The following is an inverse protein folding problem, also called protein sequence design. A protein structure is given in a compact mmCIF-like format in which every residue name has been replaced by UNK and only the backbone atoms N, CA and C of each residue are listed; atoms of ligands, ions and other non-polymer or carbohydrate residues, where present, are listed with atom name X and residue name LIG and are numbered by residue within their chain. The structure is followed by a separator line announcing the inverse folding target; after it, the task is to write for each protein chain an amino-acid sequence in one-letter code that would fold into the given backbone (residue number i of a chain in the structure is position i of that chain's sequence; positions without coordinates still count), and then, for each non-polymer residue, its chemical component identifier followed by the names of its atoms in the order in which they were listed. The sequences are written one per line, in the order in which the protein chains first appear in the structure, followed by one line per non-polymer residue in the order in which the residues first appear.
data_IF_468151433616
#
_entry.id   IF_468151433616
#
_cell.length_a   1.000
_cell.length_b   1.000
_cell.length_c   1.000
_cell.angle_alpha   90.00
_cell.angle_beta   90.00
_cell.angle_gamma   90.00
#
_symmetry.space_group_name_H-M   'P 1'
#
loop_
_entity.id
_entity.type
_entity.pdbx_description
1 polymer ?
#
# COMPACT_ATOMS: atom_id res chain seq x y z
N UNK A 1 -14.23 -7.04 34.90
CA UNK A 1 -14.27 -5.96 33.71
C UNK A 1 -14.54 -4.73 34.22
N UNK A 2 -14.10 -4.12 35.45
CA UNK A 2 -14.23 -2.61 35.47
C UNK A 2 -12.62 -2.34 35.67
N UNK A 3 -11.83 -2.69 35.60
CA UNK A 3 -10.41 -2.65 35.55
C UNK A 3 -9.70 -2.28 34.04
N UNK A 4 -10.18 -3.03 33.30
CA UNK A 4 -10.05 -3.05 32.22
C UNK A 4 -10.43 -1.80 31.05
N UNK A 5 -11.47 -0.80 31.12
CA UNK A 5 -12.24 -0.17 31.36
C UNK A 5 -11.60 1.43 31.29
N UNK A 6 -10.94 1.53 32.89
CA UNK A 6 -10.33 2.21 33.21
C UNK A 6 -9.16 2.50 32.97
N UNK A 7 -7.84 1.49 32.25
CA UNK A 7 -6.84 1.46 32.41
C UNK A 7 -6.74 2.16 30.70
N UNK A 8 -7.95 1.47 29.62
CA UNK A 8 -7.82 1.70 28.68
C UNK A 8 -8.26 3.36 28.21
N UNK A 9 -9.20 3.97 29.21
CA UNK A 9 -9.53 5.26 29.39
C UNK A 9 -7.95 6.30 29.73
N UNK A 10 -7.27 5.38 30.50
CA UNK A 10 -5.65 6.55 31.27
C UNK A 10 -4.61 6.15 29.95
N UNK A 11 -4.85 4.75 29.26
CA UNK A 11 -3.94 5.10 27.75
C UNK A 11 -3.89 5.92 26.36
N UNK A 12 -5.49 6.23 26.84
CA UNK A 12 -5.99 6.94 25.42
C UNK A 12 -5.59 8.58 26.28
N UNK A 13 -5.97 9.08 27.12
CA UNK A 13 -5.75 10.49 27.94
C UNK A 13 -4.20 10.52 27.79
N UNK A 14 -3.22 9.35 28.03
CA UNK A 14 -1.33 9.75 28.13
C UNK A 14 -1.35 10.08 26.42
N UNK A 15 -1.50 9.04 25.72
CA UNK A 15 -1.21 9.57 24.02
C UNK A 15 -2.01 10.23 23.72
N UNK A 16 -3.19 11.00 23.83
CA UNK A 16 -3.44 12.39 23.43
C UNK A 16 -2.37 13.76 24.16
N UNK A 17 -1.99 13.53 25.35
CA UNK A 17 -1.46 14.38 25.90
C UNK A 17 0.16 14.58 25.17
N UNK A 18 0.68 13.28 24.86
CA UNK A 18 1.67 12.87 24.55
C UNK A 18 2.11 13.70 23.03
N UNK A 19 0.90 12.96 22.47
CA UNK A 19 0.97 13.77 20.62
C UNK A 19 0.75 15.59 20.97
N UNK A 20 0.01 15.84 21.68
CA UNK A 20 -0.13 17.36 21.97
C UNK A 20 1.05 17.99 22.12
N UNK A 21 1.71 17.02 23.26
CA UNK A 21 3.24 17.73 23.80
C UNK A 21 4.22 17.63 22.13
N UNK A 22 3.93 17.17 20.94
CA UNK A 22 4.89 16.88 20.00
C UNK A 22 6.11 16.44 19.93
N UNK A 23 6.35 15.45 20.72
CA UNK A 23 7.77 14.80 21.44
C UNK A 23 8.96 14.88 20.29
N UNK A 24 10.19 15.79 19.97
CA UNK A 24 11.33 15.78 19.14
C UNK A 24 11.18 14.04 18.57
N UNK A 25 11.88 13.42 18.06
CA UNK A 25 12.80 12.61 17.44
C UNK A 25 13.47 11.46 18.61
N UNK A 26 14.24 13.18 19.12
CA UNK A 26 15.37 12.27 20.06
C UNK A 26 14.61 11.85 21.57
N UNK A 27 13.79 12.49 21.38
CA UNK A 27 12.80 12.72 22.94
C UNK A 27 11.61 10.69 22.35
N UNK A 28 11.22 11.04 21.37
CA UNK A 28 10.50 9.27 21.12
C UNK A 28 11.79 8.39 20.69
N UNK A 29 13.05 8.63 20.33
CA UNK A 29 14.01 7.37 20.41
C UNK A 29 14.38 7.07 21.99
N UNK A 30 14.11 8.33 22.56
CA UNK A 30 14.39 8.02 24.27
C UNK A 30 13.49 7.03 24.61
N UNK A 31 12.22 7.37 24.50
CA UNK A 31 11.19 6.61 24.82
C UNK A 31 11.36 4.71 24.39
N UNK A 32 11.89 4.95 23.12
CA UNK A 32 11.92 3.62 22.14
C UNK A 32 12.95 2.72 23.24
N UNK A 33 14.46 3.46 23.44
CA UNK A 33 15.65 2.88 24.14
C UNK A 33 15.45 2.42 25.23
N UNK A 34 14.46 3.10 25.94
CA UNK A 34 14.58 2.68 27.49
C UNK A 34 13.16 1.92 27.60
N UNK A 35 12.04 2.25 27.07
CA UNK A 35 10.48 1.44 27.24
C UNK A 35 10.11 0.92 25.86
N UNK A 36 10.61 0.19 25.08
CA UNK A 36 9.95 -0.07 23.62
C UNK A 36 9.19 -0.62 23.44
N UNK A 37 8.99 -1.36 24.03
CA UNK A 37 8.21 -2.87 24.37
C UNK A 37 6.74 -2.10 24.86
N UNK A 38 6.97 -1.56 26.13
CA UNK A 38 5.86 -0.66 26.79
C UNK A 38 5.20 0.17 25.75
N UNK A 39 5.63 1.18 25.36
CA UNK A 39 6.09 1.92 24.97
C UNK A 39 5.07 1.83 23.67
N UNK A 40 5.03 1.02 22.16
CA UNK A 40 4.75 0.17 21.05
C UNK A 40 3.70 -0.39 21.54
N UNK A 41 3.28 -0.95 22.68
CA UNK A 41 2.63 -1.93 22.79
C UNK A 41 0.71 -1.22 23.53
N UNK A 42 1.27 0.08 24.03
CA UNK A 42 0.68 0.90 24.47
C UNK A 42 -0.18 1.81 23.64
N UNK A 43 0.59 2.06 22.25
CA UNK A 43 0.18 2.66 21.10
C UNK A 43 -0.65 1.41 20.23
N UNK A 44 -0.28 0.07 20.56
CA UNK A 44 -1.10 -0.98 19.75
C UNK A 44 -2.42 -1.32 20.50
N UNK A 45 -2.28 -0.73 21.75
CA UNK A 45 -3.62 -0.81 22.56
C UNK A 45 -4.80 -0.32 22.71
N UNK A 46 -3.91 0.96 22.47
CA UNK A 46 -5.17 2.11 21.89
C UNK A 46 -5.75 2.39 20.52
N UNK A 47 -4.04 1.54 19.33
CA UNK A 47 -5.17 1.60 18.21
C UNK A 47 -6.32 0.13 17.64
N UNK A 48 -6.61 -0.83 18.75
CA UNK A 48 -7.39 -1.76 18.97
C UNK A 48 -8.67 -1.20 19.62
N UNK A 49 -8.29 -0.76 20.90
CA UNK A 49 -9.57 -0.06 21.66
C UNK A 49 -10.22 1.16 21.85
N UNK A 50 -9.44 2.20 20.86
CA UNK A 50 -9.71 3.29 21.22
C UNK A 50 -10.51 4.15 20.69
N UNK A 51 -10.86 5.42 20.92
CA UNK A 51 -11.82 5.82 19.94
C UNK A 51 -11.23 6.66 18.79
N UNK A 52 -11.99 6.75 17.90
CA UNK A 52 -11.04 7.28 16.46
C UNK A 52 -10.13 8.22 16.40
N UNK A 53 -10.52 9.44 17.79
CA UNK A 53 -9.54 10.28 17.79
C UNK A 53 -8.54 10.02 17.90
N UNK A 54 -8.30 8.98 19.35
CA UNK A 54 -7.00 7.89 20.15
C UNK A 54 -6.22 7.16 18.80
N UNK A 55 -7.24 6.76 18.30
CA UNK A 55 -6.30 5.74 17.32
C UNK A 55 -6.03 6.48 16.38
N UNK A 56 -6.62 7.88 15.66
CA UNK A 56 -5.42 9.02 15.20
C UNK A 56 -4.16 8.78 15.33
N UNK A 57 -4.12 9.30 16.56
CA UNK A 57 -2.83 10.16 17.80
C UNK A 57 -1.88 8.72 17.50
N UNK A 58 -2.38 7.61 17.99
CA UNK A 58 -1.97 6.39 18.23
C UNK A 58 -0.97 5.83 16.77
N UNK A 59 -1.24 5.82 15.85
CA UNK A 59 -0.89 6.37 14.40
C UNK A 59 0.10 6.80 14.04
N UNK A 60 -0.26 8.07 14.60
CA UNK A 60 0.58 9.18 13.97
C UNK A 60 2.44 9.24 15.38
N UNK A 61 1.96 9.00 16.47
CA UNK A 61 2.74 8.27 17.37
C UNK A 61 3.48 7.59 17.09
N UNK A 62 2.92 5.98 16.45
CA UNK A 62 3.36 5.27 15.91
C UNK A 62 4.40 4.81 14.67
N UNK A 63 3.91 6.23 13.42
CA UNK A 63 4.68 6.28 12.53
C UNK A 63 5.99 6.87 13.12
N UNK A 64 5.94 7.67 13.96
CA UNK A 64 7.06 8.38 14.23
C UNK A 64 8.02 7.51 15.29
N UNK A 65 7.46 6.72 16.04
CA UNK A 65 7.85 5.96 16.78
C UNK A 65 9.46 4.53 15.37
N UNK A 66 8.60 4.17 14.56
CA UNK A 66 9.37 3.34 13.74
C UNK A 66 9.97 4.03 13.40
N UNK A 67 10.12 5.29 12.68
CA UNK A 67 10.98 6.40 11.72
C UNK A 67 12.72 6.27 12.61
N UNK A 68 12.15 6.22 14.11
CA UNK A 68 13.83 5.88 14.39
C UNK A 68 14.13 4.86 16.01
N UNK A 69 13.38 3.67 15.31
CA UNK A 69 13.37 2.55 15.90
C UNK A 69 14.52 1.67 14.89
N UNK A 70 14.91 0.45 15.95
CA UNK A 70 16.16 0.03 15.61
C UNK A 70 15.41 -0.74 14.22
N UNK A 71 16.17 -1.17 13.49
CA UNK A 71 15.55 -2.36 12.44
C UNK A 71 14.80 -3.66 12.98
N UNK A 72 15.05 -4.04 13.99
CA UNK A 72 14.80 -5.16 14.90
C UNK A 72 13.26 -5.15 15.09
N UNK A 73 12.85 -4.06 15.30
CA UNK A 73 11.39 -3.39 15.82
C UNK A 73 10.70 -3.60 14.56
N UNK A 74 11.32 -3.08 13.32
CA UNK A 74 10.75 -3.45 11.67
C UNK A 74 10.33 -4.53 11.07
N UNK A 75 11.15 -5.44 11.68
CA UNK A 75 11.55 -6.90 11.00
C UNK A 75 10.04 -7.77 11.95
N UNK A 76 9.68 -7.40 13.00
CA UNK A 76 8.64 -8.66 13.57
C UNK A 76 7.62 -8.27 13.88
N UNK A 77 7.31 -7.41 13.00
CA UNK A 77 5.97 -6.68 13.48
C UNK A 77 4.64 -7.35 13.21
N UNK A 78 3.69 -7.76 14.45
CA UNK A 78 2.40 -8.95 14.13
C UNK A 78 1.38 -8.34 13.21
N UNK A 79 0.56 -9.72 12.57
CA UNK A 79 -0.26 -9.54 11.78
C UNK A 79 -1.36 -8.45 11.50
N UNK A 80 -1.94 -8.63 13.21
CA UNK A 80 -2.55 -7.71 13.96
C UNK A 80 -2.02 -6.00 14.15
N UNK A 81 -1.30 -5.65 13.60
CA UNK A 81 -0.95 -4.52 13.21
C UNK A 81 -1.21 -4.19 12.05
N UNK A 82 -1.38 -4.70 11.24
CA UNK A 82 -1.49 -4.41 10.16
C UNK A 82 -3.20 -4.34 10.08
N UNK A 83 -3.77 -5.72 10.57
CA UNK A 83 -5.49 -5.09 10.63
C UNK A 83 -5.82 -4.07 11.43
N UNK A 84 -5.12 -3.47 12.47
CA UNK A 84 -5.49 -2.31 12.83
C UNK A 84 -5.19 -1.03 12.12
N UNK A 85 -3.57 -0.90 11.34
CA UNK A 85 -3.46 0.22 10.23
C UNK A 85 -4.76 0.07 9.05
N UNK A 86 -4.97 -0.75 8.60
CA UNK A 86 -6.47 -1.15 7.62
C UNK A 86 -7.72 -0.64 8.11
N UNK A 87 -7.79 -1.01 9.55
CA UNK A 87 -8.96 -0.01 10.05
C UNK A 87 -9.11 1.18 10.22
N UNK A 88 -7.79 1.53 10.56
CA UNK A 88 -7.76 3.38 10.14
C UNK A 88 -7.73 3.90 8.76
N UNK A 89 -7.45 3.11 7.87
CA UNK A 89 -7.88 3.74 6.86
C UNK A 89 -9.14 3.19 6.45
N UNK A 90 -9.86 2.16 6.81
CA UNK A 90 -11.23 2.23 6.60
C UNK A 90 -12.39 2.92 6.99
N UNK A 91 -12.33 3.89 8.05
CA UNK A 91 -12.70 4.91 9.13
C UNK A 91 -12.27 5.60 8.88
N UNK A 92 -11.41 6.10 7.99
CA UNK A 92 -10.99 7.58 7.24
C UNK A 92 -11.08 8.83 8.29
N UNK A 93 -10.42 8.29 9.75
CA UNK A 93 -10.42 9.08 11.19
C UNK A 93 -10.20 10.31 10.54
N UNK A 94 -8.96 10.39 10.18
CA UNK A 94 -8.44 11.73 9.58
C UNK A 94 -7.44 12.08 8.18
N UNK A 95 -7.47 12.77 7.39
CA UNK A 95 -6.18 12.92 6.11
C UNK A 95 -5.02 12.62 6.93
N UNK A 96 -4.13 12.64 8.03
CA UNK A 96 -3.48 13.36 8.78
C UNK A 96 -3.02 11.74 9.08
N UNK A 97 -4.06 11.20 9.81
CA UNK A 97 -3.83 9.42 10.47
C UNK A 97 -3.91 8.80 9.11
N UNK A 98 -4.69 8.79 7.98
CA UNK A 98 -4.36 7.91 6.70
C UNK A 98 -3.70 8.35 6.32
N UNK A 99 -2.64 9.33 5.94
CA UNK A 99 -1.34 9.53 5.72
C UNK A 99 -0.30 8.98 6.49
N UNK A 100 -0.23 8.85 7.37
CA UNK A 100 0.34 8.11 8.81
C UNK A 100 0.40 6.60 8.56
N UNK A 101 -0.72 6.21 8.70
CA UNK A 101 -0.77 4.85 8.35
C UNK A 101 -0.60 4.44 6.74
N UNK A 102 -0.83 4.90 5.47
CA UNK A 102 0.01 4.89 4.55
C UNK A 102 1.76 4.50 4.47
N UNK A 103 2.14 5.74 5.18
CA UNK A 103 3.76 5.41 5.33
C UNK A 103 3.90 4.34 6.40
N UNK A 104 3.54 4.24 7.08
CA UNK A 104 3.69 2.89 8.07
C UNK A 104 3.87 1.77 7.23
N UNK A 105 2.78 1.76 6.67
CA UNK A 105 2.62 0.33 5.80
C UNK A 105 3.88 0.26 4.61
N UNK A 106 3.98 0.99 3.80
CA UNK A 106 4.87 1.51 3.41
C UNK A 106 7.24 1.32 3.57
N UNK A 107 6.64 1.52 5.00
CA UNK A 107 7.68 1.38 5.24
C UNK A 107 8.08 0.32 5.75
N UNK A 108 7.18 -0.55 6.27
CA UNK A 108 6.66 -2.10 6.79
C UNK A 108 7.12 -3.49 6.35
N UNK A 109 6.75 -2.87 4.86
CA UNK A 109 6.24 -4.26 3.65
C UNK A 109 8.05 -4.64 3.31
N UNK A 110 8.80 -3.60 2.89
CA UNK A 110 9.86 -3.75 1.87
C UNK A 110 10.62 -5.60 3.42
N UNK A 111 10.37 -5.28 4.41
CA UNK A 111 11.23 -6.43 5.58
C UNK A 111 9.96 -7.82 4.66
N UNK A 112 10.45 -9.06 4.27
CA UNK A 112 10.02 -9.80 3.17
C UNK A 112 8.77 -10.56 4.43
N UNK A 113 8.93 -10.80 5.61
CA UNK A 113 7.89 -11.71 6.06
C UNK A 113 6.64 -10.03 7.15
N UNK A 114 6.41 -9.38 6.50
CA UNK A 114 5.58 -8.33 6.66
C UNK A 114 4.59 -8.48 5.62
N UNK A 115 5.20 -8.72 4.31
CA UNK A 115 4.32 -8.79 3.61
C UNK A 115 3.18 -9.88 3.56
N UNK A 116 3.58 -10.73 3.97
CA UNK A 116 2.52 -11.69 4.13
C UNK A 116 1.75 -11.62 5.24
N UNK A 117 2.18 -11.40 6.28
CA UNK A 117 1.63 -10.59 7.66
C UNK A 117 0.54 -9.21 6.58
N UNK A 118 0.51 -8.90 5.93
CA UNK A 118 0.15 -7.69 5.59
C UNK A 118 -1.30 -7.84 4.67
N UNK A 119 -0.93 -8.80 3.63
CA UNK A 119 -1.82 -9.59 2.65
C UNK A 119 -2.94 -10.27 3.93
N UNK A 120 -2.20 -10.92 4.78
CA UNK A 120 -3.50 -12.09 5.49
C UNK A 120 -4.19 -10.95 6.53
N UNK A 121 -3.72 -10.14 7.04
CA UNK A 121 -4.39 -8.59 7.51
C UNK A 121 -5.13 -7.82 6.81
N UNK A 122 -4.98 -8.22 5.39
CA UNK A 122 -6.66 -7.67 4.02
C UNK A 122 -5.72 -6.00 3.64
N UNK A 123 -5.10 -6.09 3.42
CA UNK A 123 -3.72 -4.76 3.37
C UNK A 123 -4.06 -4.63 1.29
N UNK A 124 -4.07 -5.34 0.95
CA UNK A 124 -4.57 -5.61 -0.70
C UNK A 124 -5.38 -4.91 -1.28
N UNK A 125 -6.79 -5.71 -0.43
CA UNK A 125 -8.34 -5.36 -0.44
C UNK A 125 -8.30 -3.71 -0.08
N UNK A 126 -8.06 -3.64 1.23
CA UNK A 126 -8.38 -2.17 1.50
C UNK A 126 -7.60 -1.21 0.82
N UNK A 127 -6.29 -1.10 0.19
CA UNK A 127 -5.45 -0.86 -0.26
C UNK A 127 -6.21 -0.11 -2.27
N UNK A 128 -6.71 -1.24 -2.58
CA UNK A 128 -7.56 -1.42 -3.82
C UNK A 128 -8.82 -0.24 -3.80
N UNK A 129 -9.19 -0.73 -2.83
CA UNK A 129 -10.91 0.26 -2.22
C UNK A 129 -10.19 1.44 -2.41
N UNK A 130 -9.06 1.61 -1.53
CA UNK A 130 -8.91 3.23 -1.03
C UNK A 130 -9.03 4.37 -2.44
N UNK A 131 -8.19 3.33 -3.76
CA UNK A 131 -7.84 3.92 -4.96
C UNK A 131 -9.01 4.31 -5.94
N UNK A 132 -10.54 4.09 -5.32
CA UNK A 132 -11.66 4.59 -5.56
C UNK A 132 -12.00 5.91 -5.93
N UNK A 133 -11.70 6.09 -4.10
CA UNK A 133 -12.49 7.42 -3.78
C UNK A 133 -11.00 8.30 -3.23
N UNK A 134 -9.20 7.84 -3.44
CA UNK A 134 -8.91 8.96 -3.26
C UNK A 134 -8.70 9.55 -4.40
N UNK A 135 -8.54 11.06 -4.37
CA UNK A 135 -7.67 12.40 -5.46
C UNK A 135 -6.49 12.90 -5.03
N UNK A 136 -5.92 12.64 -3.84
CA UNK A 136 -4.94 13.16 -3.29
C UNK A 136 -3.87 12.49 -4.16
N UNK A 137 -2.39 13.37 -4.62
CA UNK A 137 -2.02 12.24 -5.48
C UNK A 137 -0.85 11.82 -4.29
N UNK A 138 -0.20 12.13 -3.29
CA UNK A 138 0.96 11.86 -2.75
C UNK A 138 0.01 10.49 -1.85
N UNK A 139 -1.14 10.23 -1.48
CA UNK A 139 -1.85 9.20 -0.96
C UNK A 139 -1.76 8.20 -2.17
N UNK A 140 -2.53 8.92 -3.57
CA UNK A 140 -2.63 6.98 -4.28
C UNK A 140 -0.70 6.71 -5.06
N UNK A 141 0.10 7.84 -4.31
CA UNK A 141 1.97 7.41 -4.68
C UNK A 141 1.61 6.57 -3.62
N UNK A 142 1.81 6.56 -2.41
CA UNK A 142 1.92 5.78 -1.33
C UNK A 142 0.86 4.12 -1.57
N UNK A 143 -0.41 4.40 -1.63
CA UNK A 143 -1.66 3.37 -1.65
C UNK A 143 -0.75 2.15 -3.35
N UNK A 144 -0.19 3.02 -4.27
CA UNK A 144 0.30 2.30 -5.26
C UNK A 144 1.73 1.80 -4.93
N UNK A 145 2.89 1.77 -4.50
CA UNK A 145 3.87 1.54 -3.66
C UNK A 145 3.63 0.30 -2.95
N UNK A 146 2.14 0.62 -1.66
CA UNK A 146 2.33 -0.98 -1.22
C UNK A 146 1.65 -1.49 -1.61
N UNK A 147 0.95 -1.38 -2.57
CA UNK A 147 0.51 -2.62 -3.86
C UNK A 147 1.19 -3.36 -4.25
N UNK A 148 2.31 -2.77 -5.31
CA UNK A 148 3.81 -2.92 -5.67
C UNK A 148 4.67 -3.69 -4.56
N UNK A 149 4.79 -3.27 -3.77
CA UNK A 149 5.73 -4.13 -2.94
C UNK A 149 4.79 -5.41 -2.48
N UNK A 150 3.40 -5.85 -1.94
CA UNK A 150 2.53 -6.28 -1.77
C UNK A 150 2.78 -7.43 -2.98
N UNK A 151 2.26 -6.91 -4.11
CA UNK A 151 2.56 -7.51 -5.34
C UNK A 151 4.24 -8.72 -5.71
N UNK A 152 5.24 -8.18 -4.43
CA UNK A 152 6.19 -8.99 -4.78
C UNK A 152 6.33 -10.61 -4.15
N UNK A 153 5.00 -11.00 -3.31
CA UNK A 153 4.74 -11.92 -2.81
C UNK A 153 3.90 -12.96 -3.93
N UNK A 154 3.59 -13.94 -3.69
CA UNK A 154 2.70 -14.79 -4.44
C UNK A 154 0.84 -14.87 -3.98
N UNK A 155 1.08 -14.68 -2.33
CA UNK A 155 0.07 -14.03 -2.10
C UNK A 155 -0.53 -12.63 -2.65
N UNK A 156 0.06 -11.46 -2.18
CA UNK A 156 -0.02 -10.54 -2.43
C UNK A 156 -0.88 -10.18 -3.65
N UNK A 157 -0.14 -11.56 -5.47
CA UNK A 157 -0.75 -11.15 -6.32
C UNK A 157 -1.94 -12.11 -6.82
N UNK A 158 -1.81 -12.84 -5.82
CA UNK A 158 -3.67 -13.96 -5.99
C UNK A 158 -4.92 -12.95 -5.23
N UNK A 159 -4.33 -12.21 -3.96
CA UNK A 159 -5.52 -11.64 -3.74
C UNK A 159 -5.63 -10.24 -4.24
N UNK A 160 -4.56 -9.98 -5.01
CA UNK A 160 -5.36 -8.72 -6.14
C UNK A 160 -6.00 -9.15 -7.19
N UNK A 161 -5.72 -10.12 -7.79
CA UNK A 161 -6.50 -11.07 -9.10
C UNK A 161 -7.26 -11.17 -8.53
N UNK A 162 -7.77 -11.66 -6.88
CA UNK A 162 -9.39 -12.09 -6.54
C UNK A 162 -9.98 -11.23 -6.40
N UNK A 163 -9.66 -9.68 -6.21
CA UNK A 163 -10.31 -8.70 -6.76
C UNK A 163 -11.24 -8.53 -7.75
N UNK A 164 -12.06 -8.29 -7.85
CA UNK A 164 -12.84 -8.02 -9.62
C UNK A 164 -12.51 -6.58 -10.18
N UNK A 165 -11.53 -5.90 -9.28
CA UNK A 165 -11.46 -4.19 -10.06
C UNK A 165 -9.85 -4.48 -9.63
N UNK A 166 -8.65 -5.41 -9.24
CA UNK A 166 -7.58 -4.87 -9.02
C UNK A 166 -6.53 -4.51 -9.93
N UNK A 167 -6.38 -5.26 -11.21
CA UNK A 167 -5.81 -4.91 -12.23
C UNK A 167 -6.74 -3.72 -13.10
N UNK A 168 -7.79 -3.28 -12.99
CA UNK A 168 -8.94 -2.10 -13.87
C UNK A 168 -8.64 -1.28 -12.78
N UNK A 169 -8.07 -0.76 -11.87
CA UNK A 169 -7.64 -0.08 -10.85
C UNK A 169 -6.20 0.28 -10.77
N UNK A 170 -5.48 -0.71 -11.07
CA UNK A 170 -3.86 -0.20 -11.37
C UNK A 170 -3.94 0.37 -12.54
N UNK A 171 -4.30 -0.39 -13.50
CA UNK A 171 -4.55 -0.03 -14.70
C UNK A 171 -4.95 1.70 -14.88
N UNK A 172 -6.22 1.63 -14.35
CA UNK A 172 -6.61 3.50 -14.18
C UNK A 172 -5.67 4.47 -13.76
N UNK A 173 -4.68 4.09 -12.72
CA UNK A 173 -4.04 4.87 -12.32
C UNK A 173 -2.98 5.48 -13.13
N UNK A 174 -2.48 4.02 -13.94
CA UNK A 174 -1.18 4.77 -14.89
C UNK A 174 -1.17 5.56 -15.94
N UNK A 175 0.00 7.18 -15.89
CA UNK A 175 -0.36 7.65 -16.71
C UNK A 175 -1.66 9.30 -16.42
N UNK A 176 -2.33 8.60 -15.26
CA UNK A 176 -3.72 9.82 -14.88
C UNK A 176 -2.98 10.43 -13.34
N UNK A 177 -2.11 10.03 -12.78
CA UNK A 177 -1.85 10.44 -11.25
C UNK A 177 -0.27 11.23 -11.05
N UNK A 178 0.74 10.77 -11.23
CA UNK A 178 2.07 10.72 -11.83
C UNK A 178 3.24 10.25 -12.29
N UNK A 179 4.31 10.50 -12.63
CA UNK A 179 5.38 9.33 -13.11
C UNK A 179 5.71 8.28 -11.97
N UNK A 180 5.70 8.85 -10.64
CA UNK A 180 6.22 7.48 -9.64
C UNK A 180 4.70 6.55 -9.33
N UNK A 181 3.32 7.05 -9.80
CA UNK A 181 2.15 5.98 -9.30
C UNK A 181 1.96 5.38 -10.88
N UNK A 182 2.69 5.89 -12.12
CA UNK A 182 2.92 4.96 -13.25
C UNK A 182 4.01 3.94 -13.44
N UNK A 183 5.18 4.46 -12.86
CA UNK A 183 6.25 3.36 -12.47
C UNK A 183 5.79 2.23 -11.30
N UNK A 184 5.30 2.98 -10.56
CA UNK A 184 4.64 1.54 -9.31
C UNK A 184 3.07 0.52 -10.20
N UNK A 185 2.36 1.22 -11.00
CA UNK A 185 1.28 0.72 -11.98
C UNK A 185 2.05 -0.35 -12.73
N UNK A 186 2.93 0.22 -13.71
CA UNK A 186 3.45 -0.73 -14.68
C UNK A 186 4.34 -1.93 -14.04
N UNK A 187 4.77 -1.61 -12.59
CA UNK A 187 5.66 -2.73 -11.83
C UNK A 187 4.63 -4.34 -11.30
N UNK A 188 3.42 -3.59 -10.85
CA UNK A 188 2.23 -4.53 -10.90
C UNK A 188 1.68 -5.39 -11.41
N UNK A 189 1.78 -4.90 -12.64
CA UNK A 189 1.16 -5.52 -13.80
C UNK A 189 2.43 -6.01 -14.58
N UNK A 190 4.13 -5.78 -14.67
CA UNK A 190 4.89 -6.79 -14.48
C UNK A 190 4.88 -7.89 -13.89
N UNK A 191 4.77 -7.66 -12.47
CA UNK A 191 4.80 -9.24 -10.98
C UNK A 191 3.52 -9.72 -11.90
N UNK A 192 2.38 -9.57 -12.09
CA UNK A 192 1.26 -10.41 -12.45
C UNK A 192 1.42 -10.93 -14.08
N UNK A 193 2.11 -10.08 -14.96
CA UNK A 193 2.41 -10.72 -16.28
C UNK A 193 3.56 -11.69 -16.17
N UNK A 194 4.77 -11.91 -15.03
CA UNK A 194 5.28 -12.38 -15.23
C UNK A 194 5.69 -13.63 -14.46
N UNK A 195 4.57 -14.04 -13.59
CA UNK A 195 4.47 -14.90 -12.36
C UNK A 195 3.14 -15.59 -12.03
N UNK A 196 2.21 -14.81 -12.89
CA UNK A 196 0.54 -15.13 -11.99
C UNK A 196 -0.31 -14.96 -13.44
N UNK A 197 0.66 -14.72 -14.77
CA UNK A 197 -0.37 -14.44 -16.01
C UNK A 197 -0.97 -16.29 -16.21
N UNK A 198 -2.53 -16.19 -16.84
CA UNK A 198 -3.34 -17.36 -17.39
C UNK A 198 -4.43 -16.39 -18.46
N UNK A 199 -5.30 -17.48 -19.13
CA UNK A 199 -5.49 -16.66 -20.20
C UNK A 199 -6.49 -15.60 -19.54
N UNK A 200 -7.61 -15.74 -18.14
CA UNK A 200 -8.65 -15.32 -18.05
C UNK A 200 -7.68 -14.15 -17.15
N UNK A 201 -6.43 -14.20 -16.89
CA UNK A 201 -5.95 -12.35 -16.55
C UNK A 201 -5.19 -11.61 -17.29
N UNK A 202 -4.87 -12.39 -18.78
CA UNK A 202 -4.49 -11.46 -19.97
C UNK A 202 -5.77 -10.90 -20.79
N UNK A 203 -7.07 -11.93 -20.58
CA UNK A 203 -7.75 -11.20 -21.80
C UNK A 203 -8.70 -10.30 -21.02
N UNK A 204 -8.31 -10.01 -19.28
CA UNK A 204 -9.04 -8.91 -18.57
C UNK A 204 -7.97 -8.29 -18.43
N UNK A 205 -6.68 -7.85 -18.38
CA UNK A 205 -5.82 -6.66 -19.04
C UNK A 205 -6.24 -5.94 -20.17
N UNK A 206 -6.51 -6.98 -21.06
CA UNK A 206 -6.99 -6.05 -22.71
C UNK A 206 -8.20 -5.56 -22.27
N UNK A 207 -9.48 -5.55 -21.85
CA UNK A 207 -10.89 -5.90 -21.59
C UNK A 207 -10.89 -4.23 -20.69
N UNK A 208 -10.03 -3.92 -19.49
CA UNK A 208 -9.80 -3.18 -18.58
C UNK A 208 -8.78 -1.82 -19.33
N UNK A 209 -8.68 -2.07 -20.21
CA UNK A 209 -7.62 -1.03 -21.29
C UNK A 209 -6.21 -1.31 -20.72
N UNK A 210 -5.10 -2.56 -20.07
CA UNK A 210 -4.13 -2.31 -18.92
C UNK A 210 -3.33 -2.76 -20.58
N UNK A 211 -3.45 -2.72 -21.72
CA UNK A 211 -2.58 -3.51 -22.83
C UNK A 211 -2.52 -2.16 -23.17
N UNK A 212 -3.30 -1.43 -23.51
CA UNK A 212 -3.49 0.16 -24.53
C UNK A 212 -2.72 0.67 -23.92
N UNK A 213 -2.76 1.03 -21.94
CA UNK A 213 -1.90 1.95 -21.61
C UNK A 213 -0.76 1.37 -21.21
N UNK A 214 -0.12 0.48 -21.47
CA UNK A 214 1.23 0.21 -21.88
C UNK A 214 2.10 0.01 -22.69
N UNK A 215 1.49 0.58 -24.20
CA UNK A 215 1.38 0.75 -25.18
C UNK A 215 1.66 2.04 -24.78
N UNK A 216 0.48 3.36 -24.46
CA UNK A 216 0.87 4.35 -24.23
C UNK A 216 1.96 5.07 -23.12
N UNK A 217 2.43 4.13 -22.25
CA UNK A 217 3.80 4.39 -21.95
C UNK A 217 5.07 4.19 -22.74
N UNK A 218 4.71 3.85 -23.83
CA UNK A 218 5.99 3.87 -24.65
C UNK A 218 6.11 5.01 -25.60
N UNK A 219 4.93 5.73 -25.79
CA UNK A 219 4.53 6.77 -26.61
C UNK A 219 5.27 8.27 -26.30
N UNK A 220 4.71 8.32 -24.38
CA UNK A 220 4.73 9.19 -24.12
C UNK A 220 5.82 9.38 -22.96
N UNK A 221 6.19 10.90 -22.68
CA UNK A 221 7.85 11.01 -21.78
C UNK A 221 6.86 10.24 -20.31
N UNK A 222 8.34 9.28 -20.55
CA UNK A 222 8.00 8.44 -18.92
C UNK A 222 9.42 7.64 -18.90
N UNK A 223 9.81 7.53 -17.32
CA UNK A 223 11.03 7.29 -16.56
C UNK A 223 11.67 5.49 -18.15
N UNK A 224 13.03 6.01 -17.84
CA UNK A 224 13.35 4.11 -19.06
C UNK A 224 13.07 3.08 -18.47
N UNK A 225 12.94 3.06 -17.38
CA UNK A 225 13.07 1.65 -16.76
C UNK A 225 11.83 0.89 -17.09
N UNK A 226 10.66 2.02 -16.59
CA UNK A 226 8.96 1.87 -16.50
C UNK A 226 8.62 2.00 -18.25
N UNK A 227 9.72 2.50 -19.13
CA UNK A 227 9.39 2.00 -20.42
C UNK A 227 9.53 0.13 -20.99
N UNK A 228 10.89 0.30 -20.37
CA UNK A 228 11.32 -0.79 -20.48
C UNK A 228 11.11 -2.44 -20.46
N UNK A 229 10.21 -2.01 -18.93
CA UNK A 229 9.34 -2.97 -18.65
C UNK A 229 8.39 -3.33 -19.11
N UNK A 230 7.53 -1.99 -19.50
CA UNK A 230 6.35 -1.92 -20.34
C UNK A 230 6.20 -2.70 -21.87
N UNK A 231 7.58 -2.80 -22.31
CA UNK A 231 8.02 -3.27 -23.35
C UNK A 231 8.11 -4.69 -23.17
N UNK A 232 8.66 -4.78 -22.22
CA UNK A 232 8.97 -6.44 -21.97
C UNK A 232 7.76 -7.05 -21.71
N UNK A 233 6.76 -6.55 -20.70
CA UNK A 233 5.54 -7.31 -20.23
C UNK A 233 4.63 -7.24 -21.85
N UNK A 234 4.67 -6.23 -22.87
CA UNK A 234 4.12 -6.56 -24.23
C UNK A 234 4.61 -7.78 -24.90
N UNK A 235 5.90 -7.90 -24.99
CA UNK A 235 6.83 -8.91 -25.89
C UNK A 235 6.31 -10.19 -25.03
N UNK A 236 6.44 -10.20 -24.03
CA UNK A 236 6.10 -11.35 -23.07
C UNK A 236 4.63 -12.26 -23.66
N UNK A 237 3.84 -11.41 -23.52
CA UNK A 237 2.30 -11.61 -24.19
C UNK A 237 1.73 -11.45 -25.06
N UNK A 238 2.83 -11.11 -26.36
CA UNK A 238 2.57 -10.39 -27.71
C UNK A 238 1.40 -12.16 -28.56
N UNK A 239 1.49 -12.87 -28.42
CA UNK A 239 0.83 -14.20 -29.24
C UNK A 239 -0.83 -14.18 -28.66
N UNK A 240 -0.87 -13.42 -27.70
CA UNK A 240 -2.38 -13.03 -27.00
C UNK A 240 -2.61 -11.68 -27.35
N UNK A 241 -2.22 -10.45 -27.63
CA UNK A 241 -2.13 -9.21 -27.71
C UNK A 241 -2.28 -8.72 -28.65
N UNK A 242 -1.38 -9.12 -29.87
CA UNK A 242 -0.99 -8.23 -30.50
C UNK A 242 -2.05 -7.85 -31.80
N UNK A 243 -3.13 -8.81 -31.93
CA UNK A 243 -3.87 -9.01 -33.06
C UNK A 243 -5.09 -8.74 -32.23
N UNK A 244 -5.37 -8.23 -31.17
CA UNK A 244 -6.20 -7.82 -30.12
C UNK A 244 -7.15 -6.64 -30.70
N UNK A 245 -8.54 -6.78 -31.50
CA UNK A 245 -9.72 -5.91 -31.24
C UNK A 245 -9.79 -5.01 -30.65
N UNK A 246 -9.07 -5.11 -29.04
CA UNK A 246 -9.32 -4.80 -28.07
C UNK A 246 -8.15 -3.57 -27.88
N UNK A 247 -7.13 -3.33 -28.69
CA UNK A 247 -6.20 -2.16 -28.45
C UNK A 247 -6.13 -1.41 -29.73
N UNK A 248 -6.51 -0.05 -29.71
CA UNK A 248 -6.45 1.00 -30.73
C UNK A 248 -5.84 1.17 -31.71
N UNK A 249 -6.19 1.32 -32.85
CA UNK A 249 -5.24 0.65 -34.34
C UNK A 249 -4.15 1.97 -33.89
N UNK A 250 -4.09 3.36 -33.03
CA UNK A 250 -3.10 4.35 -32.98
C UNK A 250 -2.19 3.51 -32.44
N UNK A 251 -2.45 3.19 -31.75
CA UNK A 251 -1.76 1.89 -30.48
C UNK A 251 -0.66 0.85 -31.06
N UNK A 252 -1.23 0.04 -32.46
CA UNK A 252 -0.91 -1.26 -33.19
C UNK A 252 0.95 -0.72 -33.51
N UNK A 253 0.97 0.93 -34.11
CA UNK A 253 2.38 0.38 -34.09
C UNK A 253 3.27 1.17 -32.87
N UNK A 254 2.77 1.02 -32.09
CA UNK A 254 3.47 1.34 -30.89
C UNK A 254 4.07 -0.26 -30.15
N UNK A 255 3.09 -1.30 -31.34
CA UNK A 255 3.26 -2.62 -29.79
C UNK A 255 4.94 -3.53 -30.45
N UNK A 256 5.77 -3.60 -29.58
CA UNK A 256 7.08 -3.94 -30.17
C UNK A 256 7.31 -4.93 -30.41
#
# INVERSE_FOLDING_TARGET
MKNNSNSSSLSEAAIEILFHLNPSEVHIKSLINNESIQFIESLFHVLKHGSYQSRGYATMLLKSAFEVSDPIHLISVKKALFEELMRVLIDKISQQASKAALKLIVELLPWGRNRIKAVEGGAVLVLIELLFDVSERRACELILTGLDQLCGCAEGRAELLNHGAGVAIVSKKILRVSHVASDRGVRILSSICRYSANSRVLHEMLQVGAVSKLCLVLQVDSNFKTKEKAKEILKLHSSVWKNSTCIPVPLLSSYP
#
